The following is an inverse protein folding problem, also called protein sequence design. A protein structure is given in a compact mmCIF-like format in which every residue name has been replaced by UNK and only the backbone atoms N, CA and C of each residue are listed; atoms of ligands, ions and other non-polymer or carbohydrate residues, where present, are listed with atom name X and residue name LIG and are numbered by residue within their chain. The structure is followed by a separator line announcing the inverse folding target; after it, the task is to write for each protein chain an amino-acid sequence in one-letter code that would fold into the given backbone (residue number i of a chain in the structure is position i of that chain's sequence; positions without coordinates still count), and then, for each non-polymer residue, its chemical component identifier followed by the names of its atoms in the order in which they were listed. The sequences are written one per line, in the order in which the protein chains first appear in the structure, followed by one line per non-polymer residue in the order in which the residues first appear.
data_IF_328639444972
#
_entry.id   IF_328639444972
#
_cell.length_a   1.000
_cell.length_b   1.000
_cell.length_c   1.000
_cell.angle_alpha   90.00
_cell.angle_beta   90.00
_cell.angle_gamma   90.00
#
_symmetry.space_group_name_H-M   'P 1'
#
loop_
_entity.id
_entity.type
_entity.pdbx_description
1 polymer ?
#
# COMPACT_ATOMS: atom_id res chain seq x y z
N UNK A 1 -0.17 33.63 51.57
CA UNK A 1 -1.59 32.88 52.01
C UNK A 1 -1.89 31.77 50.67
N UNK A 2 -2.26 30.54 51.43
CA UNK A 2 -2.50 29.24 51.67
C UNK A 2 -2.92 28.64 50.02
N UNK A 3 -2.15 27.56 50.01
CA UNK A 3 -2.60 26.28 50.40
C UNK A 3 -3.89 25.91 49.82
N UNK A 4 -3.57 24.72 49.09
CA UNK A 4 -4.28 23.83 48.89
C UNK A 4 -3.94 22.56 48.22
N UNK A 5 -3.70 21.62 49.27
CA UNK A 5 -3.19 19.95 48.66
C UNK A 5 -4.14 19.40 48.57
N UNK A 6 -4.63 18.27 47.81
CA UNK A 6 -5.38 17.24 47.80
C UNK A 6 -4.68 16.22 47.41
N UNK A 7 -4.37 15.09 48.64
CA UNK A 7 -3.49 13.94 48.44
C UNK A 7 -4.95 12.91 48.50
N UNK A 8 -5.48 12.15 47.31
CA UNK A 8 -6.02 11.19 46.96
C UNK A 8 -5.28 9.87 47.29
N UNK A 9 -5.39 9.37 48.48
CA UNK A 9 -5.19 7.92 49.02
C UNK A 9 -6.52 7.02 48.56
N UNK A 10 -5.86 6.31 48.13
CA UNK A 10 -7.16 5.07 47.50
C UNK A 10 -6.05 3.82 48.60
N UNK A 11 -7.17 3.23 49.50
CA UNK A 11 -6.68 2.35 50.44
C UNK A 11 -7.00 0.81 49.58
N UNK A 12 -5.80 -0.01 49.83
CA UNK A 12 -5.46 -1.40 49.69
C UNK A 12 -6.85 -2.27 50.71
N UNK A 13 -7.44 -2.93 50.26
CA UNK A 13 -8.58 -3.96 50.92
C UNK A 13 -8.48 -5.05 50.78
N UNK A 14 -7.75 -6.24 51.40
CA UNK A 14 -7.55 -7.82 51.87
C UNK A 14 -8.59 -8.39 50.72
N UNK A 15 -7.96 -9.27 49.85
CA UNK A 15 -8.67 -10.31 49.56
C UNK A 15 -8.16 -11.59 49.88
N UNK A 16 -8.63 -12.26 50.85
CA UNK A 16 -8.25 -13.44 51.37
C UNK A 16 -8.06 -15.23 50.10
N UNK A 17 -6.89 -15.86 50.91
CA UNK A 17 -6.48 -16.91 50.43
C UNK A 17 -7.63 -17.78 49.77
N UNK A 18 -8.05 -18.09 48.59
CA UNK A 18 -8.26 -19.29 47.97
C UNK A 18 -7.57 -20.34 47.38
N UNK A 19 -7.38 -21.61 48.05
CA UNK A 19 -7.08 -22.54 48.12
C UNK A 19 -7.17 -22.87 46.06
N UNK A 20 -5.94 -22.82 45.85
CA UNK A 20 -5.74 -23.33 44.60
C UNK A 20 -5.62 -24.71 44.15
N UNK A 21 -6.80 -25.62 43.70
CA UNK A 21 -6.52 -27.02 42.57
C UNK A 21 -6.06 -27.24 42.13
N UNK A 22 -4.59 -28.12 42.03
CA UNK A 22 -3.85 -28.25 40.95
C UNK A 22 -4.13 -28.88 39.72
N UNK A 23 -4.74 -28.52 38.83
CA UNK A 23 -5.60 -29.30 37.47
C UNK A 23 -3.90 -29.45 36.50
N UNK A 24 -3.82 -30.83 36.83
CA UNK A 24 -2.41 -31.01 35.80
C UNK A 24 -3.65 -31.64 34.42
N UNK A 25 -3.12 -30.46 33.22
CA UNK A 25 -3.75 -30.67 32.76
C UNK A 25 -2.38 -31.35 31.42
N UNK A 26 -1.88 -32.35 31.11
CA UNK A 26 -1.21 -32.77 30.01
C UNK A 26 -1.09 -32.40 28.65
N UNK A 27 -1.25 -31.26 28.76
CA UNK A 27 -1.46 -31.44 27.25
C UNK A 27 0.09 -31.26 26.29
N UNK A 28 1.07 -31.95 25.32
CA UNK A 28 1.71 -32.34 24.78
C UNK A 28 1.93 -31.31 23.85
N UNK A 29 2.60 -30.22 24.42
CA UNK A 29 3.65 -29.07 23.58
C UNK A 29 4.30 -29.82 22.22
N UNK A 30 3.07 -29.49 21.15
CA UNK A 30 3.81 -29.82 19.76
C UNK A 30 4.83 -29.48 19.76
N UNK A 31 6.23 -29.86 19.37
CA UNK A 31 7.52 -29.79 19.09
C UNK A 31 7.12 -28.38 18.10
N UNK A 32 7.47 -27.27 18.08
CA UNK A 32 7.86 -26.48 17.00
C UNK A 32 8.55 -27.29 15.48
N UNK A 33 7.70 -27.15 14.36
CA UNK A 33 8.32 -27.35 13.30
C UNK A 33 9.48 -26.86 12.70
N UNK A 34 10.68 -27.27 12.54
CA UNK A 34 12.01 -26.99 12.15
C UNK A 34 11.52 -25.70 10.80
N UNK A 35 12.32 -24.69 11.27
CA UNK A 35 12.20 -23.31 10.38
C UNK A 35 12.84 -24.17 9.15
N UNK A 36 12.10 -23.78 8.26
CA UNK A 36 12.35 -24.56 6.74
C UNK A 36 13.30 -24.02 6.25
N UNK A 37 14.98 -24.76 6.36
CA UNK A 37 15.93 -23.96 5.41
C UNK A 37 15.05 -23.43 3.88
N UNK A 38 15.26 -22.03 3.92
CA UNK A 38 14.73 -21.90 2.51
C UNK A 38 16.24 -22.68 1.36
N UNK A 39 15.37 -23.36 0.39
CA UNK A 39 15.57 -23.90 -0.59
C UNK A 39 15.88 -22.94 -1.12
N UNK A 40 17.51 -22.52 -1.26
CA UNK A 40 18.39 -21.62 -2.28
C UNK A 40 17.69 -22.34 -3.69
N UNK A 41 17.26 -21.61 -4.35
CA UNK A 41 16.45 -21.69 -6.31
C UNK A 41 17.98 -21.67 -6.50
N UNK A 42 18.79 -22.36 -7.46
CA UNK A 42 19.80 -21.96 -7.96
C UNK A 42 19.75 -21.00 -9.19
N UNK A 43 20.11 -19.80 -9.00
CA UNK A 43 20.50 -18.98 -10.14
C UNK A 43 21.46 -19.49 -11.02
N UNK A 44 21.55 -19.25 -12.10
CA UNK A 44 22.37 -19.85 -13.11
C UNK A 44 23.79 -19.42 -12.83
N UNK A 45 24.09 -18.51 -12.23
CA UNK A 45 25.28 -17.85 -11.60
C UNK A 45 25.77 -17.83 -10.34
N UNK A 46 24.83 -18.13 -8.98
CA UNK A 46 25.09 -17.93 -7.74
C UNK A 46 25.08 -16.40 -7.51
N UNK A 47 24.42 -15.80 -8.60
CA UNK A 47 24.27 -14.14 -8.13
C UNK A 47 22.88 -13.91 -7.31
N UNK A 48 22.71 -12.81 -6.69
CA UNK A 48 21.38 -12.50 -5.90
C UNK A 48 20.25 -12.18 -7.06
N UNK A 49 19.02 -12.61 -6.70
CA UNK A 49 18.10 -12.95 -7.30
C UNK A 49 17.95 -11.36 -8.13
N UNK A 50 17.38 -10.15 -6.99
CA UNK A 50 17.82 -9.21 -7.39
C UNK A 50 18.55 -8.44 -8.51
N UNK A 51 19.53 -9.30 -8.58
CA UNK A 51 20.73 -8.48 -9.38
C UNK A 51 20.33 -9.31 -11.28
N UNK A 52 19.89 -10.46 -11.17
CA UNK A 52 19.48 -11.23 -12.24
C UNK A 52 18.29 -10.38 -12.74
N UNK A 53 17.31 -9.74 -11.99
CA UNK A 53 16.35 -8.86 -12.35
C UNK A 53 16.89 -7.76 -12.88
N UNK A 54 17.21 -6.98 -12.30
CA UNK A 54 17.94 -5.45 -12.91
C UNK A 54 19.11 -5.98 -13.88
N UNK A 55 19.79 -7.07 -14.31
CA UNK A 55 20.59 -7.24 -15.97
C UNK A 55 19.30 -6.89 -16.53
N UNK A 56 18.23 -8.19 -16.77
CA UNK A 56 17.56 -8.29 -17.30
C UNK A 56 16.52 -6.63 -17.71
N UNK A 57 16.59 -5.81 -16.81
CA UNK A 57 15.68 -4.31 -17.10
C UNK A 57 17.07 -3.63 -17.82
N UNK A 58 18.51 -3.61 -17.59
CA UNK A 58 19.24 -2.96 -17.94
C UNK A 58 19.60 -3.34 -19.25
N UNK A 59 19.82 -4.86 -19.96
CA UNK A 59 19.74 -5.24 -20.95
C UNK A 59 18.78 -4.59 -22.22
N UNK A 60 17.59 -4.11 -21.65
CA UNK A 60 16.19 -3.56 -22.15
C UNK A 60 16.51 -2.12 -22.40
N UNK A 61 17.64 -1.69 -21.88
CA UNK A 61 17.64 -0.20 -21.14
C UNK A 61 16.20 0.47 -20.44
N UNK A 62 15.42 -0.31 -20.09
CA UNK A 62 14.38 0.07 -19.25
C UNK A 62 14.54 0.82 -17.63
N UNK A 63 13.85 1.67 -17.29
CA UNK A 63 14.08 2.43 -15.97
C UNK A 63 13.42 1.72 -15.28
N UNK A 64 14.16 1.66 -13.91
CA UNK A 64 13.30 1.06 -12.91
C UNK A 64 12.94 1.56 -11.33
N UNK A 65 12.81 2.99 -11.40
CA UNK A 65 12.62 4.02 -10.46
C UNK A 65 11.58 3.29 -9.00
N UNK A 66 11.44 3.85 -8.15
CA UNK A 66 10.53 3.25 -6.96
C UNK A 66 8.96 2.73 -7.36
N UNK A 67 8.75 3.71 -8.49
CA UNK A 67 7.38 3.60 -8.71
C UNK A 67 6.97 2.87 -10.13
N UNK A 68 8.14 2.63 -10.92
CA UNK A 68 7.89 1.67 -12.23
C UNK A 68 7.37 0.50 -11.68
N UNK A 69 6.86 -0.12 -12.60
CA UNK A 69 6.01 -1.55 -12.67
C UNK A 69 7.24 -2.61 -13.43
N UNK A 70 7.74 -3.04 -12.76
CA UNK A 70 8.83 -4.27 -13.63
C UNK A 70 8.36 -5.65 -14.05
N UNK A 71 6.59 -5.87 -14.23
CA UNK A 71 6.48 -7.27 -14.52
C UNK A 71 6.90 -7.69 -15.23
N UNK A 72 7.04 -7.17 -16.31
CA UNK A 72 7.74 -7.64 -17.83
C UNK A 72 9.17 -8.27 -17.33
N UNK A 73 9.47 -7.78 -16.52
CA UNK A 73 10.83 -8.61 -15.91
C UNK A 73 11.13 -9.85 -15.11
N UNK A 74 9.96 -9.90 -14.28
CA UNK A 74 9.44 -10.92 -13.78
C UNK A 74 8.81 -12.32 -14.12
N UNK A 75 9.82 -13.44 -13.62
CA UNK A 75 9.62 -14.47 -14.26
C UNK A 75 8.84 -15.76 -13.26
N UNK A 76 8.02 -16.72 -13.72
CA UNK A 76 7.93 -17.35 -12.67
C UNK A 76 9.15 -18.09 -11.97
N UNK A 77 8.19 -17.80 -10.49
CA UNK A 77 9.50 -18.21 -9.07
C UNK A 77 10.38 -17.49 -8.57
N UNK A 78 10.23 -15.82 -9.58
CA UNK A 78 11.17 -14.71 -8.98
C UNK A 78 10.77 -13.97 -7.49
N UNK A 79 9.20 -14.11 -7.63
CA UNK A 79 8.62 -13.75 -6.34
C UNK A 79 8.63 -14.41 -5.11
N UNK A 80 9.04 -15.51 -5.32
CA UNK A 80 9.04 -16.70 -4.26
C UNK A 80 10.95 -16.51 -3.81
N UNK A 81 11.61 -16.29 -4.48
CA UNK A 81 13.01 -15.82 -4.47
C UNK A 81 13.46 -14.36 -3.50
N UNK A 82 12.57 -13.65 -4.12
CA UNK A 82 12.75 -12.03 -3.93
C UNK A 82 12.06 -12.11 -2.29
N UNK A 83 11.70 -12.94 -2.20
CA UNK A 83 10.80 -12.97 -0.82
C UNK A 83 11.86 -13.29 0.29
N UNK A 84 12.70 -14.50 -0.31
CA UNK A 84 13.34 -14.56 0.31
C UNK A 84 15.20 -14.24 0.77
N UNK A 85 15.69 -13.55 -0.89
CA UNK A 85 16.93 -12.44 -1.04
C UNK A 85 16.17 -11.37 0.34
N UNK A 86 14.80 -11.05 0.01
CA UNK A 86 14.92 -9.80 1.17
C UNK A 86 14.37 -10.29 2.59
N UNK A 87 13.56 -11.27 2.57
CA UNK A 87 14.00 -11.70 4.37
C UNK A 87 15.73 -11.91 4.99
N UNK A 88 16.60 -12.73 3.75
CA UNK A 88 17.70 -12.35 4.64
C UNK A 88 18.13 -10.90 4.85
N UNK A 89 18.28 -10.13 3.62
CA UNK A 89 18.59 -8.85 4.04
C UNK A 89 18.32 -8.45 5.33
N UNK A 90 16.50 -8.64 5.63
CA UNK A 90 15.70 -7.78 6.60
C UNK A 90 16.33 -8.48 8.04
N UNK A 91 16.97 -9.84 7.85
CA UNK A 91 17.09 -10.82 9.26
C UNK A 91 18.70 -9.64 9.82
N UNK A 92 19.73 -9.42 8.19
CA UNK A 92 20.84 -8.59 8.80
C UNK A 92 20.65 -7.05 9.48
N UNK A 93 19.63 -6.19 8.98
CA UNK A 93 18.54 -5.17 9.42
C UNK A 93 18.30 -5.74 11.09
N UNK A 94 17.70 -6.37 11.39
CA UNK A 94 17.06 -6.56 12.52
C UNK A 94 18.41 -6.86 13.24
N UNK A 95 19.34 -7.94 13.00
CA UNK A 95 20.40 -7.80 14.05
C UNK A 95 21.52 -6.69 14.27
N UNK A 96 21.16 -5.64 13.42
CA UNK A 96 21.85 -4.59 13.34
C UNK A 96 21.41 -3.94 14.49
N UNK A 97 19.94 -3.40 14.54
CA UNK A 97 19.46 -2.92 15.43
C UNK A 97 19.43 -4.00 16.83
N UNK A 98 20.08 -4.75 16.97
CA UNK A 98 20.55 -5.32 18.24
C UNK A 98 18.84 -5.84 18.49
N UNK A 99 18.30 -6.67 17.95
CA UNK A 99 16.84 -7.42 18.00
C UNK A 99 17.44 -8.77 18.05
N UNK A 100 16.63 -9.35 19.13
CA UNK A 100 17.14 -11.10 18.96
C UNK A 100 15.79 -11.37 18.58
N UNK A 101 16.09 -12.23 17.73
CA UNK A 101 15.28 -12.92 16.44
C UNK A 101 15.71 -14.41 16.63
N UNK A 102 16.23 -14.66 17.58
CA UNK A 102 16.49 -16.50 18.01
C UNK A 102 15.56 -16.61 19.34
N UNK A 103 15.79 -16.11 20.20
CA UNK A 103 15.39 -16.61 21.86
C UNK A 103 14.01 -15.48 21.70
N UNK A 104 13.39 -14.69 21.15
CA UNK A 104 11.95 -14.26 21.19
C UNK A 104 11.55 -14.61 20.52
N UNK A 105 10.13 -14.98 20.74
CA UNK A 105 9.26 -15.95 19.93
C UNK A 105 8.40 -15.03 19.22
N UNK A 106 8.37 -13.48 19.80
CA UNK A 106 7.37 -12.44 18.59
C UNK A 106 8.42 -12.08 17.62
N UNK A 107 9.88 -11.74 17.19
CA UNK A 107 10.65 -11.50 16.75
C UNK A 107 10.61 -12.53 15.37
N UNK A 108 10.99 -13.70 16.00
CA UNK A 108 11.85 -14.97 15.40
C UNK A 108 11.15 -15.41 13.76
N UNK A 109 10.41 -14.49 13.23
CA UNK A 109 9.66 -14.69 11.81
C UNK A 109 9.63 -13.38 11.34
N UNK A 110 10.04 -12.11 11.88
CA UNK A 110 9.76 -10.80 11.54
C UNK A 110 10.28 -10.82 10.11
N UNK A 111 11.70 -10.75 10.34
CA UNK A 111 12.30 -10.77 8.63
C UNK A 111 11.72 -11.46 7.54
N UNK A 112 10.95 -12.37 7.73
CA UNK A 112 10.27 -13.23 6.23
C UNK A 112 9.14 -12.86 5.96
N UNK A 113 7.99 -12.22 7.26
CA UNK A 113 6.81 -11.46 7.67
C UNK A 113 7.18 -10.15 7.15
N UNK A 114 7.67 -9.52 7.47
CA UNK A 114 8.49 -8.28 6.44
C UNK A 114 8.63 -8.00 4.96
N UNK A 115 9.73 -9.31 4.59
CA UNK A 115 10.00 -9.52 3.14
C UNK A 115 8.35 -10.05 2.49
N UNK A 116 7.51 -10.10 2.90
CA UNK A 116 6.57 -11.42 2.37
C UNK A 116 5.49 -9.82 2.35
N UNK A 117 5.30 -9.39 3.33
CA UNK A 117 4.81 -8.36 3.31
C UNK A 117 5.03 -7.09 2.00
N UNK A 118 6.42 -6.68 1.93
CA UNK A 118 6.58 -5.72 0.74
C UNK A 118 6.97 -6.35 -0.66
N UNK A 119 6.81 -7.75 -0.77
CA UNK A 119 7.34 -7.99 -2.18
C UNK A 119 5.94 -8.57 -2.61
N UNK A 120 4.83 -9.41 -1.91
CA UNK A 120 3.38 -9.84 -2.22
C UNK A 120 2.44 -9.12 -2.10
N UNK A 121 2.60 -7.49 -0.81
CA UNK A 121 1.09 -7.46 -0.39
C UNK A 121 1.06 -5.49 -0.90
N UNK A 122 1.97 -4.87 -0.26
CA UNK A 122 2.55 -3.06 -0.16
C UNK A 122 3.13 -2.50 -1.38
N UNK A 123 4.14 -3.80 -2.05
CA UNK A 123 4.74 -3.24 -3.62
C UNK A 123 4.29 -4.20 -4.56
N UNK A 124 2.79 -5.09 -4.13
CA UNK A 124 2.64 -5.79 -5.60
C UNK A 124 2.47 -5.45 -6.70
N UNK A 125 1.70 -4.03 -6.65
CA UNK A 125 1.64 -3.46 -8.60
C UNK A 125 3.01 -3.02 -9.12
N UNK A 126 4.42 -2.87 -8.34
CA UNK A 126 5.66 -3.21 -8.66
C UNK A 126 5.95 -4.30 -9.77
N UNK A 127 5.34 -5.34 -8.97
CA UNK A 127 5.74 -6.69 -9.53
C UNK A 127 4.84 -7.75 -10.49
N UNK A 128 3.53 -7.39 -10.26
CA UNK A 128 2.61 -7.77 -11.20
C UNK A 128 1.91 -6.83 -12.46
N UNK A 129 1.58 -7.57 -13.21
CA UNK A 129 1.23 -6.97 -14.52
C UNK A 129 -0.51 -6.29 -14.53
N UNK A 130 -0.57 -5.28 -15.36
CA UNK A 130 -1.93 -4.33 -14.92
C UNK A 130 -2.78 -4.90 -15.08
N UNK A 131 -4.08 -4.92 -14.64
CA UNK A 131 -5.49 -5.82 -14.56
C UNK A 131 -5.93 -5.11 -15.51
N UNK A 132 -6.67 -6.16 -16.20
CA UNK A 132 -7.26 -6.41 -17.02
C UNK A 132 -8.90 -5.45 -17.21
N UNK A 133 -9.16 -4.27 -18.10
CA UNK A 133 -9.94 -3.62 -17.78
C UNK A 133 -10.90 -3.82 -18.92
N UNK A 134 -12.73 -4.63 -18.16
CA UNK A 134 -12.99 -4.92 -19.42
C UNK A 134 -13.59 -3.63 -19.76
N UNK A 135 -13.70 -3.10 -21.03
CA UNK A 135 -14.53 -1.78 -21.79
C UNK A 135 -16.09 -2.15 -22.13
N UNK A 136 -16.87 -1.36 -22.09
CA UNK A 136 -18.31 -1.30 -22.95
C UNK A 136 -18.34 -0.04 -23.51
N UNK A 137 -18.62 -0.10 -25.01
CA UNK A 137 -18.98 0.37 -25.50
C UNK A 137 -19.55 2.14 -25.42
N UNK A 138 -20.00 2.70 -25.49
CA UNK A 138 -20.77 4.00 -24.65
C UNK A 138 -22.31 3.63 -25.82
N UNK A 139 -23.39 2.93 -25.49
CA UNK A 139 -23.93 2.77 -26.88
C UNK A 139 -25.73 3.85 -26.43
N UNK A 140 -25.60 4.09 -25.35
CA UNK A 140 -26.28 5.37 -24.86
C UNK A 140 -26.02 6.44 -24.90
N UNK A 141 -24.88 7.08 -25.53
CA UNK A 141 -24.26 8.03 -25.29
C UNK A 141 -24.38 8.76 -23.87
N UNK A 142 -23.82 8.10 -22.97
CA UNK A 142 -23.80 8.67 -21.54
C UNK A 142 -23.27 10.06 -21.92
N UNK A 143 -23.35 11.24 -21.21
CA UNK A 143 -22.43 12.25 -21.06
C UNK A 143 -22.66 13.14 -20.01
N UNK A 144 -22.89 12.46 -19.01
CA UNK A 144 -23.19 13.29 -17.50
C UNK A 144 -21.92 12.68 -16.85
N UNK A 145 -21.80 13.79 -16.02
CA UNK A 145 -20.49 13.00 -14.74
C UNK A 145 -20.84 12.24 -13.88
N UNK A 146 -19.95 11.21 -14.12
CA UNK A 146 -20.02 10.11 -13.14
C UNK A 146 -18.79 10.16 -12.15
N UNK A 147 -19.18 10.09 -10.61
CA UNK A 147 -18.23 10.18 -9.83
C UNK A 147 -17.83 8.96 -9.37
N UNK A 148 -17.03 8.31 -8.92
CA UNK A 148 -16.42 6.96 -8.81
C UNK A 148 -15.54 7.04 -7.14
N UNK A 149 -15.92 6.57 -5.79
CA UNK A 149 -15.59 7.08 -4.90
C UNK A 149 -16.58 7.01 -3.55
N UNK A 150 -15.87 7.33 -2.49
CA UNK A 150 -14.67 7.00 -2.09
C UNK A 150 -13.55 5.67 -2.28
N UNK A 151 -12.62 5.55 -3.06
CA UNK A 151 -12.13 4.43 -3.28
C UNK A 151 -10.77 3.90 -2.12
N UNK A 152 -10.81 3.24 -1.38
CA UNK A 152 -9.65 3.37 -0.21
C UNK A 152 -7.95 3.06 -1.25
N UNK A 153 -7.11 3.94 -0.42
CA UNK A 153 -5.77 3.80 -0.53
C UNK A 153 -4.93 3.21 0.41
N UNK A 154 -4.07 2.34 -0.06
CA UNK A 154 -2.80 1.73 0.92
C UNK A 154 -1.88 2.24 0.05
N UNK A 155 -1.10 2.79 0.57
CA UNK A 155 0.13 3.01 -0.75
C UNK A 155 1.38 3.14 0.48
N UNK A 156 2.90 3.51 0.01
CA UNK A 156 4.23 3.24 0.79
C UNK A 156 5.05 4.62 -0.04
N UNK A 157 5.09 5.93 1.16
CA UNK A 157 6.05 7.19 0.61
C UNK A 157 7.63 6.07 -0.03
N UNK A 158 7.71 6.35 -1.22
CA UNK A 158 9.53 6.12 -1.42
C UNK A 158 10.50 6.41 -0.51
N UNK A 159 10.21 7.51 -0.01
CA UNK A 159 11.13 8.17 0.97
C UNK A 159 12.06 7.41 2.16
N UNK A 160 10.68 7.16 3.57
CA UNK A 160 11.18 6.18 4.14
C UNK A 160 10.69 4.62 4.32
N UNK A 161 9.65 4.24 3.41
CA UNK A 161 8.40 3.20 3.05
C UNK A 161 7.52 3.20 4.14
N UNK A 162 7.26 4.58 5.00
CA UNK A 162 6.19 4.51 5.51
C UNK A 162 4.65 4.75 5.03
N UNK A 163 3.55 3.85 5.84
CA UNK A 163 2.14 3.92 4.87
C UNK A 163 1.94 5.33 4.54
N UNK A 164 1.39 5.76 3.49
CA UNK A 164 0.46 6.16 2.72
C UNK A 164 -1.23 5.51 2.93
N UNK A 165 -2.18 6.19 3.91
CA UNK A 165 -3.48 5.77 4.08
C UNK A 165 -4.39 6.66 3.56
N UNK A 166 -5.36 6.28 2.86
CA UNK A 166 -6.05 7.57 2.40
C UNK A 166 -7.68 7.40 1.36
N UNK A 167 -7.98 7.56 0.82
CA UNK A 167 -8.93 7.56 -0.30
C UNK A 167 -8.89 8.73 -1.68
N UNK A 168 -9.31 7.91 -2.64
CA UNK A 168 -9.61 8.27 -3.91
C UNK A 168 -10.80 8.69 -4.69
N UNK A 169 -11.27 10.03 -4.86
CA UNK A 169 -12.37 9.88 -5.75
C UNK A 169 -12.17 10.43 -7.41
N UNK A 170 -12.69 9.81 -8.10
CA UNK A 170 -12.87 10.07 -9.80
C UNK A 170 -13.72 10.32 -10.09
N UNK A 171 -13.36 11.26 -10.73
CA UNK A 171 -14.69 12.02 -11.70
C UNK A 171 -14.05 11.72 -13.32
N UNK A 172 -15.47 11.03 -13.95
CA UNK A 172 -15.45 11.02 -15.56
C UNK A 172 -16.66 11.84 -15.75
N UNK A 173 -16.00 12.39 -17.02
CA UNK A 173 -17.43 12.92 -18.30
C UNK A 173 -17.18 12.23 -19.62
N UNK A 174 -17.79 11.22 -19.55
CA UNK A 174 -17.56 10.18 -21.09
C UNK A 174 -18.42 11.20 -21.70
N UNK A 175 -18.23 10.87 -23.42
CA UNK A 175 -18.55 11.08 -24.53
C UNK A 175 -19.25 10.01 -25.61
N UNK A 176 -19.56 10.47 -26.70
CA UNK A 176 -20.46 9.28 -27.24
C UNK A 176 -19.06 7.73 -28.00
N UNK A 177 -17.43 8.59 -28.01
CA UNK A 177 -16.37 7.73 -28.35
C UNK A 177 -15.90 7.26 -26.91
N UNK A 178 -16.23 7.77 -25.96
CA UNK A 178 -15.81 7.29 -24.59
C UNK A 178 -15.87 5.42 -24.28
N UNK A 179 -15.27 4.92 -24.01
CA UNK A 179 -15.30 3.15 -23.38
C UNK A 179 -15.83 3.62 -21.72
N UNK A 180 -16.44 2.90 -21.71
CA UNK A 180 -17.09 2.77 -20.16
C UNK A 180 -16.52 1.90 -19.22
N UNK A 181 -16.14 1.23 -18.28
CA UNK A 181 -15.51 0.29 -17.39
C UNK A 181 -16.35 0.27 -16.47
N UNK A 182 -16.43 -1.02 -15.65
CA UNK A 182 -16.98 -1.69 -14.93
C UNK A 182 -16.27 -0.77 -13.27
N UNK A 183 -17.36 -0.69 -12.79
CA UNK A 183 -16.95 0.06 -10.85
C UNK A 183 -15.98 -0.39 -10.52
N UNK A 184 -16.10 -2.22 -10.39
CA UNK A 184 -14.67 -2.70 -9.73
C UNK A 184 -13.33 -2.66 -10.33
N UNK A 185 -13.29 -1.88 -11.69
CA UNK A 185 -11.82 -1.87 -12.12
C UNK A 185 -11.71 -0.88 -12.05
N UNK A 186 -12.17 0.84 -11.20
CA UNK A 186 -11.44 1.81 -11.10
C UNK A 186 -10.90 1.13 -9.74
N UNK A 187 -11.19 0.47 -9.03
CA UNK A 187 -10.73 0.03 -7.74
C UNK A 187 -9.49 -0.46 -7.41
N UNK A 188 -9.46 -1.81 -8.63
CA UNK A 188 -8.47 -2.64 -9.10
C UNK A 188 -7.07 -1.63 -9.58
N UNK A 189 -7.50 -0.73 -10.79
CA UNK A 189 -6.60 -0.37 -11.26
C UNK A 189 -5.88 0.81 -10.21
N UNK A 190 -7.02 1.33 -9.55
CA UNK A 190 -6.31 2.37 -8.34
C UNK A 190 -4.89 1.48 -7.29
N UNK A 191 -5.14 0.35 -6.75
CA UNK A 191 -4.83 -0.73 -6.27
C UNK A 191 -3.50 -0.92 -6.58
N UNK A 192 -3.49 -1.08 -8.15
CA UNK A 192 -2.71 -1.73 -8.99
C UNK A 192 -1.47 -0.49 -9.24
N UNK A 193 -1.80 0.87 -9.29
CA UNK A 193 -1.03 1.93 -9.11
C UNK A 193 -0.92 2.28 -7.39
N UNK A 194 -1.31 2.23 -7.07
CA UNK A 194 -1.04 2.89 -5.24
C UNK A 194 -0.39 1.53 -4.31
N UNK A 195 0.07 0.78 -4.69
CA UNK A 195 0.85 -0.61 -4.14
C UNK A 195 2.22 -0.62 -4.95
N UNK A 196 2.52 0.36 -4.66
CA UNK A 196 4.06 0.67 -5.13
C UNK A 196 5.08 2.22 -4.10
N UNK A 197 5.91 2.07 -4.05
CA UNK A 197 7.21 3.09 -3.45
C UNK A 197 6.80 4.09 -4.18
N UNK A 198 6.16 5.32 -3.75
CA UNK A 198 6.26 6.21 -4.48
C UNK A 198 5.79 7.64 -3.68
N UNK A 199 5.59 9.05 -4.27
CA UNK A 199 5.22 9.94 -3.76
C UNK A 199 3.68 10.16 -4.30
N UNK A 200 3.01 10.39 -3.51
CA UNK A 200 1.56 10.83 -3.76
C UNK A 200 0.91 11.86 -5.17
N UNK A 201 1.79 12.69 -5.35
CA UNK A 201 1.54 13.43 -6.93
C UNK A 201 1.89 12.44 -8.10
N UNK A 202 2.70 11.66 -7.98
CA UNK A 202 3.21 10.92 -9.06
C UNK A 202 2.47 9.66 -9.03
N UNK A 203 2.07 9.41 -8.24
CA UNK A 203 1.07 8.26 -8.03
C UNK A 203 -0.83 8.94 -8.63
N UNK A 204 -0.80 9.93 -8.54
CA UNK A 204 -2.20 10.32 -8.91
C UNK A 204 -2.67 10.58 -10.56
N UNK A 205 -1.23 11.60 -10.58
CA UNK A 205 -0.84 11.66 -12.21
C UNK A 205 -0.68 10.30 -13.05
N UNK A 206 -0.25 9.36 -12.10
CA UNK A 206 -0.09 7.77 -13.10
C UNK A 206 -1.08 7.54 -13.33
N UNK A 207 -2.51 7.10 -11.84
CA UNK A 207 -3.98 7.24 -12.10
C UNK A 207 -4.41 7.57 -13.33
N UNK A 208 -4.23 9.22 -13.51
CA UNK A 208 -5.25 9.84 -14.59
C UNK A 208 -4.40 9.08 -16.11
N UNK A 209 -3.31 8.86 -15.94
CA UNK A 209 -3.22 9.01 -17.10
C UNK A 209 -3.57 7.68 -17.65
N UNK A 210 -3.54 7.04 -16.89
CA UNK A 210 -3.82 5.44 -17.36
C UNK A 210 -5.72 5.38 -17.95
N UNK A 211 -6.05 5.90 -16.66
CA UNK A 211 -7.77 5.91 -16.81
C UNK A 211 -8.20 6.89 -18.22
N UNK A 212 -7.58 8.16 -18.47
CA UNK A 212 -7.08 8.72 -19.61
C UNK A 212 -7.55 8.07 -20.95
N UNK A 213 -5.92 7.08 -21.01
CA UNK A 213 -5.69 6.13 -22.16
C UNK A 213 -6.61 5.15 -22.47
N UNK A 214 -7.18 4.31 -21.30
CA UNK A 214 -7.87 3.30 -21.60
C UNK A 214 -10.06 4.12 -21.46
N UNK A 215 -9.93 5.22 -21.04
CA UNK A 215 -11.81 5.34 -21.46
C UNK A 215 -11.68 6.35 -21.97
N UNK A 216 -10.84 7.38 -22.59
CA UNK A 216 -11.09 8.25 -23.44
C UNK A 216 -11.83 8.99 -23.36
N UNK A 217 -12.46 9.41 -22.20
CA UNK A 217 -13.59 10.89 -21.29
C UNK A 217 -12.35 11.99 -22.12
N UNK A 218 -14.00 12.90 -22.23
CA UNK A 218 -14.03 14.42 -22.48
C UNK A 218 -13.45 15.03 -21.39
N UNK A 219 -13.68 14.53 -20.14
CA UNK A 219 -13.16 15.21 -18.95
C UNK A 219 -12.51 14.43 -18.12
N UNK A 220 -11.59 14.01 -17.51
CA UNK A 220 -11.37 13.29 -16.25
C UNK A 220 -11.08 14.35 -15.35
N UNK A 221 -11.08 13.77 -13.77
CA UNK A 221 -10.71 14.70 -12.48
C UNK A 221 -10.29 13.04 -11.52
N UNK A 222 -9.19 13.47 -10.95
CA UNK A 222 -8.78 12.47 -9.98
C UNK A 222 -8.77 13.41 -8.49
N UNK A 223 -8.91 13.39 -7.44
CA UNK A 223 -8.48 13.87 -6.15
C UNK A 223 -8.58 12.66 -5.25
N UNK A 224 -7.39 12.70 -4.75
CA UNK A 224 -6.58 12.07 -3.57
C UNK A 224 -6.27 12.92 -1.88
N UNK A 225 -7.13 12.14 -0.56
CA UNK A 225 -7.02 12.56 0.40
C UNK A 225 -5.95 11.43 1.01
N UNK A 226 -4.83 11.95 1.63
CA UNK A 226 -4.34 10.70 2.21
C UNK A 226 -3.57 11.34 3.89
N UNK A 227 -3.07 10.44 4.59
CA UNK A 227 -2.80 10.57 6.22
C UNK A 227 -1.11 9.76 5.49
N UNK A 228 -0.12 10.88 5.79
CA UNK A 228 1.07 10.46 5.67
C UNK A 228 1.97 10.33 6.78
N UNK A 229 1.94 9.19 6.76
CA UNK A 229 2.97 7.85 8.28
C UNK A 229 4.47 8.35 8.16
N UNK A 230 5.06 8.93 7.58
CA UNK A 230 6.31 9.30 7.79
C UNK A 230 6.36 11.23 8.26
N UNK A 231 5.30 11.33 8.18
CA UNK A 231 4.76 13.10 9.27
C UNK A 231 4.63 12.92 10.21
N UNK A 232 3.61 12.02 10.45
CA UNK A 232 2.81 11.45 11.79
C UNK A 232 3.21 10.52 13.06
N UNK A 233 4.01 9.64 12.53
CA UNK A 233 4.46 8.68 13.66
C UNK A 233 5.87 9.10 14.06
N UNK A 234 6.71 9.61 12.42
CA UNK A 234 8.08 10.20 12.79
C UNK A 234 8.01 11.52 12.21
N UNK A 235 9.46 12.09 12.81
CA UNK A 235 10.11 13.57 11.75
C UNK A 235 9.61 14.56 12.58
N UNK A 236 8.63 15.17 11.86
CA UNK A 236 7.30 16.43 12.28
C UNK A 236 6.50 16.20 13.58
N UNK A 237 6.04 14.75 13.62
CA UNK A 237 4.76 14.05 14.27
C UNK A 237 4.05 14.94 14.17
N UNK A 238 3.45 15.34 13.30
CA UNK A 238 1.77 16.44 12.99
C UNK A 238 0.92 15.36 12.52
N UNK A 239 -0.11 14.86 13.76
CA UNK A 239 -1.34 13.68 13.34
C UNK A 239 -2.36 14.60 12.62
N UNK A 240 -2.03 15.69 12.23
CA UNK A 240 -3.52 16.10 11.94
C UNK A 240 -3.24 16.34 10.38
N UNK A 241 -2.05 16.38 9.89
CA UNK A 241 -1.73 16.62 8.46
C UNK A 241 -2.16 15.79 7.78
N UNK A 242 -3.10 16.56 6.44
CA UNK A 242 -2.96 15.64 5.62
C UNK A 242 -2.62 16.06 4.33
N UNK A 243 -2.01 15.38 3.02
CA UNK A 243 -2.50 15.66 1.86
C UNK A 243 -3.45 15.76 1.02
N UNK A 244 -4.25 16.77 0.54
CA UNK A 244 -5.10 16.76 -0.74
C UNK A 244 -4.25 17.53 -2.16
N UNK A 245 -3.89 16.49 -3.06
CA UNK A 245 -3.83 16.97 -4.49
C UNK A 245 -5.08 16.09 -5.44
N UNK A 246 -5.06 16.66 -6.53
CA UNK A 246 -5.53 16.95 -7.66
C UNK A 246 -5.08 16.91 -8.98
N UNK A 247 -5.43 15.77 -9.86
CA UNK A 247 -5.37 16.43 -11.31
C UNK A 247 -6.83 16.86 -12.20
N UNK A 248 -6.83 17.46 -12.60
CA UNK A 248 -8.32 17.43 -13.90
C UNK A 248 -7.45 17.95 -15.48
N UNK A 249 -8.55 17.17 -15.46
CA UNK A 249 -8.19 17.03 -17.61
C UNK A 249 -9.07 17.39 -18.24
N UNK A 250 -9.17 17.53 -19.70
CA UNK A 250 -10.52 18.02 -20.14
C UNK A 250 -10.86 18.89 -20.22
N UNK A 251 -12.38 18.78 -19.78
CA UNK A 251 -14.18 19.31 -19.71
C UNK A 251 -13.50 19.84 -17.51
N UNK A 252 -13.21 19.56 -17.32
CA UNK A 252 -12.73 19.62 -15.86
C UNK A 252 -11.69 20.45 -15.64
N UNK A 253 -10.86 20.50 -16.61
CA UNK A 253 -10.01 21.75 -16.79
C UNK A 253 -10.29 22.88 -17.27
N UNK A 254 -10.91 22.75 -18.23
CA UNK A 254 -11.91 24.23 -19.18
C UNK A 254 -13.05 24.93 -18.55
N UNK A 255 -13.85 23.76 -17.25
CA UNK A 255 -15.06 24.69 -17.04
C UNK A 255 -15.12 24.41 -15.71
N UNK A 256 -14.65 25.74 -15.31
CA UNK A 256 -14.63 25.92 -13.47
C UNK A 256 -15.95 25.22 -12.79
N UNK A 257 -17.44 25.22 -13.67
CA UNK A 257 -19.07 25.06 -13.02
C UNK A 257 -18.52 23.42 -12.49
N UNK A 258 -18.39 22.88 -13.84
CA UNK A 258 -18.09 21.05 -13.68
C UNK A 258 -16.93 20.64 -12.97
N UNK A 259 -15.45 21.37 -12.69
CA UNK A 259 -15.36 21.23 -11.90
C UNK A 259 -15.47 21.77 -10.28
N UNK A 260 -16.28 22.67 -10.12
CA UNK A 260 -16.85 23.02 -8.66
C UNK A 260 -17.85 21.71 -7.90
N UNK A 261 -18.72 21.70 -9.43
CA UNK A 261 -19.92 20.59 -8.77
C UNK A 261 -19.13 19.08 -8.42
N UNK A 262 -18.06 18.41 -8.89
CA UNK A 262 -17.34 17.61 -8.92
C UNK A 262 -16.81 17.60 -7.29
N UNK A 263 -16.08 19.12 -6.83
CA UNK A 263 -15.67 19.20 -5.92
C UNK A 263 -16.63 18.81 -4.78
N UNK A 264 -17.75 19.67 -4.99
CA UNK A 264 -18.73 19.88 -4.08
C UNK A 264 -19.33 18.60 -3.65
N UNK A 265 -19.75 17.60 -4.29
CA UNK A 265 -20.12 16.22 -4.37
C UNK A 265 -19.11 15.14 -3.53
N UNK A 266 -17.93 15.40 -4.24
CA UNK A 266 -16.82 14.67 -3.04
C UNK A 266 -16.75 15.07 -1.80
N UNK A 267 -16.96 16.35 -1.40
CA UNK A 267 -17.07 16.90 0.29
C UNK A 267 -18.19 16.50 0.95
N UNK A 268 -19.52 16.06 0.25
CA UNK A 268 -20.39 15.33 0.67
C UNK A 268 -19.94 14.14 1.53
N UNK A 269 -19.05 13.74 0.85
CA UNK A 269 -19.31 12.19 0.73
C UNK A 269 -17.66 11.50 1.94
N UNK A 270 -17.17 12.76 2.78
CA UNK A 270 -15.87 12.79 3.15
C UNK A 270 -16.24 12.37 4.74
#
# INVERSE_FOLDING_TARGET
MSSFRTICQYKCHHFSAIAAKKVVIGKKVATPKKVVSAKKLPNEDGMPLSTVIRRRIQAQKARFHANDNIAAFIKPGDLEGLVDEVAQKMQGVLESLVIDTESDHNTRNTSFRVAKMFVNEVFNGRYVNQPELTKFPNITHLNELMIIGPITVRSACSHHLCPIMGKVWIGVLPDKDSALIGLSKYSRITEWVMCRPQIQEEAVVELADLLEKKIKPTGLAVVMEADHFCMQWRGVKDPDSKMINSVMRGSFLKDPNLRREFLALVQRKS
#
